data_IF_227615003383
#
_entry.id   IF_227615003383
#
_cell.length_a   1.000
_cell.length_b   1.000
_cell.length_c   1.000
_cell.angle_alpha   90.00
_cell.angle_beta   90.00
_cell.angle_gamma   90.00
#
_symmetry.space_group_name_H-M   'P 1'
#
loop_
_entity.id
_entity.type
_entity.pdbx_description
1 polymer ?
#
# COMPACT_ATOMS: atom_id res chain seq x y z
N UNK A 1 -5.66 35.12 -0.42
CA UNK A 1 -4.83 34.76 -1.27
C UNK A 1 -5.21 33.44 -1.42
N UNK A 2 -5.85 32.15 -2.37
CA UNK A 2 -6.04 31.22 -2.28
C UNK A 2 -4.75 30.47 -2.47
N UNK A 3 -3.92 29.25 -1.82
CA UNK A 3 -2.70 28.65 -1.86
C UNK A 3 -3.31 28.22 -2.99
N UNK A 4 -2.32 27.91 -3.89
CA UNK A 4 -2.34 26.76 -5.17
C UNK A 4 -2.20 25.65 -4.84
N UNK A 5 -3.03 24.61 -4.70
CA UNK A 5 -2.49 23.22 -4.27
C UNK A 5 -1.51 22.71 -5.41
N UNK A 6 -0.40 22.28 -4.96
CA UNK A 6 0.41 21.79 -6.06
C UNK A 6 0.07 20.55 -6.85
N UNK A 7 0.63 20.22 -7.57
CA UNK A 7 0.30 18.53 -8.73
C UNK A 7 0.42 17.84 -7.42
N UNK A 8 1.52 17.55 -6.62
CA UNK A 8 1.55 16.51 -5.65
C UNK A 8 0.16 16.73 -4.78
N UNK A 9 0.06 18.11 -4.37
CA UNK A 9 -1.44 17.78 -3.14
C UNK A 9 -2.64 17.32 -3.76
N UNK A 10 -2.78 17.92 -5.15
CA UNK A 10 -4.34 17.41 -6.28
C UNK A 10 -3.81 15.91 -6.27
N UNK A 11 -2.69 15.20 -6.54
CA UNK A 11 -2.64 14.11 -6.45
C UNK A 11 -3.08 13.36 -5.42
N UNK A 12 -2.71 13.48 -4.33
CA UNK A 12 -2.64 13.24 -2.98
C UNK A 12 -4.46 13.19 -2.85
N UNK A 13 -4.87 14.21 -2.71
CA UNK A 13 -6.56 14.47 -2.76
C UNK A 13 -7.33 13.12 -3.64
N UNK A 14 -6.86 13.02 -5.00
CA UNK A 14 -7.06 12.16 -5.62
C UNK A 14 -6.55 10.41 -5.54
N UNK A 15 -6.03 10.63 -4.30
CA UNK A 15 -5.03 8.96 -3.76
C UNK A 15 -5.51 7.50 -4.22
N UNK A 16 -7.04 7.74 -4.24
CA UNK A 16 -7.55 6.70 -4.54
C UNK A 16 -8.54 6.24 -5.70
N UNK A 17 -8.01 7.02 -6.74
CA UNK A 17 -8.62 7.52 -8.34
C UNK A 17 -7.21 7.03 -9.17
N UNK A 18 -6.13 7.02 -8.42
CA UNK A 18 -4.90 6.80 -9.34
C UNK A 18 -4.53 5.57 -10.16
N UNK A 19 -4.05 5.16 -11.06
CA UNK A 19 -3.36 4.87 -11.88
C UNK A 19 -2.24 3.99 -11.00
N UNK A 20 -1.84 2.54 -11.18
CA UNK A 20 -0.72 1.91 -10.25
C UNK A 20 0.31 2.87 -10.85
N UNK A 21 0.38 3.44 -11.86
CA UNK A 21 1.99 4.34 -12.17
C UNK A 21 2.13 5.95 -11.20
N UNK A 22 0.90 6.37 -11.48
CA UNK A 22 0.69 7.66 -10.21
C UNK A 22 0.29 7.42 -8.98
N UNK A 23 0.21 6.03 -8.28
CA UNK A 23 0.25 5.84 -6.96
C UNK A 23 1.64 6.07 -6.36
N UNK A 24 2.42 5.06 -7.53
CA UNK A 24 3.82 5.19 -7.17
C UNK A 24 4.89 6.38 -7.39
N UNK A 25 4.78 7.06 -7.89
CA UNK A 25 4.74 8.36 -8.20
C UNK A 25 4.45 9.62 -6.70
N UNK A 26 3.13 9.30 -6.25
CA UNK A 26 2.62 10.15 -5.22
C UNK A 26 3.69 9.25 -4.16
N UNK A 27 3.92 7.98 -3.81
CA UNK A 27 4.21 7.14 -2.63
C UNK A 27 5.93 7.62 -2.42
N UNK A 28 6.82 7.48 -3.89
CA UNK A 28 8.16 8.13 -4.38
C UNK A 28 8.32 9.53 -3.29
N UNK A 29 7.70 10.55 -3.66
CA UNK A 29 7.23 11.84 -3.59
C UNK A 29 7.25 11.81 -1.92
N UNK A 30 6.41 10.83 -1.51
CA UNK A 30 5.79 10.92 -0.32
C UNK A 30 7.37 10.39 1.06
N UNK A 31 7.92 9.05 0.14
CA UNK A 31 9.17 8.42 0.46
C UNK A 31 10.26 9.19 0.65
N UNK A 32 10.46 10.10 -0.17
CA UNK A 32 11.69 11.17 -0.37
C UNK A 32 11.47 12.86 0.97
N UNK A 33 10.13 12.74 1.09
CA UNK A 33 9.83 13.82 2.18
C UNK A 33 9.66 13.77 3.49
N UNK A 34 8.43 12.17 3.60
CA UNK A 34 8.30 12.04 4.60
C UNK A 34 8.78 10.71 5.45
N UNK A 35 9.50 9.74 4.52
CA UNK A 35 9.84 8.85 4.54
C UNK A 35 9.38 7.63 4.14
N UNK A 36 10.03 5.84 4.54
CA UNK A 36 9.15 4.89 3.72
C UNK A 36 7.72 4.42 4.84
N UNK A 37 7.63 4.74 5.77
CA UNK A 37 6.90 4.61 6.78
C UNK A 37 5.14 5.28 6.95
N UNK A 38 5.60 6.08 6.34
CA UNK A 38 4.43 6.92 5.90
C UNK A 38 3.98 7.50 4.53
N UNK A 39 4.72 6.80 3.80
CA UNK A 39 4.37 6.02 1.92
C UNK A 39 3.59 5.01 1.93
N UNK A 40 3.96 3.94 3.58
CA UNK A 40 3.09 2.79 3.83
C UNK A 40 1.69 2.83 4.28
N UNK A 41 2.08 3.61 5.21
CA UNK A 41 0.39 4.58 5.82
C UNK A 41 -0.40 4.98 5.22
N UNK A 42 0.24 5.88 3.92
CA UNK A 42 -0.76 6.54 3.17
C UNK A 42 -1.18 5.47 2.28
N UNK A 43 -0.49 4.72 1.72
CA UNK A 43 -0.63 3.42 0.80
C UNK A 43 -2.48 3.12 1.52
N UNK A 44 -1.77 2.29 2.57
CA UNK A 44 -2.91 1.60 3.18
C UNK A 44 -3.97 2.30 3.71
N UNK A 45 -4.34 3.78 3.95
CA UNK A 45 -4.88 4.72 4.63
C UNK A 45 -5.94 4.92 3.15
N UNK A 46 -5.27 5.76 2.28
CA UNK A 46 -5.97 6.55 0.98
C UNK A 46 -5.93 5.98 -0.42
N UNK A 47 -4.97 4.35 0.06
CA UNK A 47 -5.25 3.70 -1.73
C UNK A 47 -5.35 2.46 -1.70
N UNK A 48 -6.80 2.55 -1.56
CA UNK A 48 -7.07 0.55 -1.02
C UNK A 48 -7.40 0.22 -1.95
N UNK A 49 -7.86 0.50 -3.24
CA UNK A 49 -7.72 -0.62 -4.34
C UNK A 49 -6.42 -0.70 -5.02
N UNK A 50 -5.62 0.37 -4.73
CA UNK A 50 -3.79 -0.43 -4.53
C UNK A 50 -3.76 -1.16 -4.36
N UNK A 51 -3.68 -1.01 -2.78
CA UNK A 51 -3.41 -1.88 -1.67
C UNK A 51 -4.29 -3.73 -2.53
N UNK A 52 -5.65 -3.26 -2.31
CA UNK A 52 -6.18 -4.61 -3.16
C UNK A 52 -5.84 -4.98 -4.25
N UNK A 53 -5.56 -4.19 -5.59
CA UNK A 53 -4.78 -4.86 -6.73
C UNK A 53 -3.79 -5.40 -6.32
N UNK A 54 -2.32 -5.21 -4.91
CA UNK A 54 -1.12 -5.68 -4.90
C UNK A 54 -1.75 -7.16 -4.18
N UNK A 55 -2.57 -6.93 -3.08
CA UNK A 55 -3.14 -8.47 -2.36
C UNK A 55 -4.18 -9.45 -3.40
N UNK A 56 -4.31 -8.98 -4.52
CA UNK A 56 -4.90 -10.06 -5.64
C UNK A 56 -3.92 -10.24 -6.37
N UNK A 57 -2.21 -9.69 -6.52
CA UNK A 57 -1.81 -10.16 -7.04
C UNK A 57 -2.23 -9.51 -8.68
N UNK A 58 -2.87 -8.34 -9.39
CA UNK A 58 -3.24 -7.90 -10.28
C UNK A 58 -2.23 -6.53 -10.65
N UNK A 59 -2.01 -5.83 -9.70
CA UNK A 59 -1.10 -4.97 -9.23
C UNK A 59 0.34 -4.84 -10.46
N UNK A 60 0.12 -4.14 -11.79
CA UNK A 60 1.09 -4.14 -12.34
C UNK A 60 1.53 -3.05 -13.06
N UNK A 61 3.15 -2.56 -12.71
CA UNK A 61 3.81 -1.51 -13.85
C UNK A 61 4.18 -1.35 -15.32
N UNK A 62 3.42 -2.57 -16.22
CA UNK A 62 3.67 -3.03 -17.41
C UNK A 62 3.47 -1.33 -17.72
N UNK A 63 4.23 -1.10 -18.73
CA UNK A 63 4.47 0.17 -19.54
C UNK A 63 4.49 1.79 -18.64
N UNK A 64 5.01 1.41 -17.60
CA UNK A 64 5.28 2.74 -16.56
C UNK A 64 6.90 2.37 -16.51
N UNK A 65 7.67 3.93 -17.50
CA UNK A 65 9.02 3.62 -17.64
C UNK A 65 9.70 4.81 -16.66
N UNK A 66 8.55 5.73 -16.20
CA UNK A 66 9.75 6.56 -15.11
C UNK A 66 9.16 6.20 -13.70
N UNK A 67 8.85 5.39 -13.21
CA UNK A 67 8.43 4.65 -11.94
C UNK A 67 9.08 4.43 -10.98
N UNK A 68 9.57 4.60 -9.66
CA UNK A 68 10.82 4.26 -8.91
C UNK A 68 9.96 2.41 -8.75
N UNK A 69 10.59 1.31 -9.40
CA UNK A 69 10.24 0.30 -9.05
C UNK A 69 10.52 -0.37 -7.80
N UNK A 70 11.70 -0.11 -7.57
CA UNK A 70 12.94 -0.29 -6.10
C UNK A 70 11.66 -0.29 -5.11
N UNK A 71 11.52 1.16 -4.87
CA UNK A 71 9.87 1.41 -4.22
C UNK A 71 8.70 0.69 -4.29
N UNK A 72 7.99 0.20 -5.64
CA UNK A 72 7.10 -0.48 -5.62
C UNK A 72 7.15 -1.59 -5.11
N UNK A 73 8.34 -2.46 -5.51
CA UNK A 73 8.46 -3.92 -5.00
C UNK A 73 8.78 -3.89 -3.69
N UNK A 74 8.96 -2.72 -2.63
CA UNK A 74 9.08 -2.63 -1.53
C UNK A 74 8.11 -2.77 -0.51
N UNK A 75 7.15 -1.62 -0.99
CA UNK A 75 5.40 -1.48 -1.05
C UNK A 75 5.01 -3.08 -0.98
N UNK A 76 5.21 -3.46 -2.59
CA UNK A 76 4.30 -4.78 -2.47
C UNK A 76 4.96 -5.86 -1.39
N UNK A 77 5.64 -5.83 -1.23
CA UNK A 77 6.32 -7.04 -0.38
C UNK A 77 6.35 -6.68 1.08
N UNK A 78 5.81 -5.13 1.57
CA UNK A 78 5.93 -4.71 2.93
C UNK A 78 3.94 -5.46 3.14
N UNK A 79 3.39 -4.75 2.28
CA UNK A 79 1.53 -5.32 2.37
C UNK A 79 1.21 -6.65 2.29
N UNK A 80 2.46 -7.69 1.62
CA UNK A 80 1.79 -9.47 1.50
C UNK A 80 2.19 -9.72 2.47
N UNK A 81 3.49 -9.35 3.46
CA UNK A 81 4.04 -9.64 4.70
C UNK A 81 2.98 -8.98 5.78
N UNK A 82 2.76 -8.24 5.66
CA UNK A 82 1.48 -7.86 6.72
C UNK A 82 -0.04 -8.61 6.63
N UNK A 83 -0.29 -9.15 5.38
CA UNK A 83 -1.78 -9.81 4.94
C UNK A 83 -1.45 -11.55 5.30
N UNK A 84 -0.12 -11.52 5.39
CA UNK A 84 0.75 -13.04 5.62
C UNK A 84 0.79 -13.39 7.24
N UNK A 85 0.93 -12.53 7.82
CA UNK A 85 1.19 -11.93 9.21
C UNK A 85 -0.30 -12.19 9.98
N UNK A 86 -0.79 -11.65 9.44
CA UNK A 86 -2.59 -11.41 9.71
C UNK A 86 -3.12 -12.65 9.69
N UNK A 87 -2.89 -13.20 8.52
CA UNK A 87 -3.11 -14.85 8.55
C UNK A 87 -2.49 -15.58 9.39
N UNK A 88 -1.37 -15.88 9.58
CA UNK A 88 -0.90 -16.59 10.42
C UNK A 88 -1.68 -16.53 11.82
N UNK A 89 -1.60 -15.13 12.37
CA UNK A 89 -2.32 -15.06 13.80
C UNK A 89 -3.37 -15.68 14.09
N UNK A 90 -4.10 -15.57 12.86
CA UNK A 90 -5.45 -15.38 12.57
C UNK A 90 -5.84 -17.15 12.65
N UNK A 91 -4.46 -18.20 12.31
CA UNK A 91 -4.92 -19.93 12.46
C UNK A 91 -4.53 -20.20 13.62
N UNK A 92 -3.35 -19.29 14.58
CA UNK A 92 -2.74 -19.53 15.67
C UNK A 92 -4.10 -19.63 16.90
N UNK A 93 -4.74 -18.30 16.80
CA UNK A 93 -5.74 -17.99 17.57
C UNK A 93 -7.00 -19.13 17.27
N UNK A 94 -7.39 -19.61 15.91
CA UNK A 94 -8.13 -20.32 15.54
C UNK A 94 -7.98 -21.85 16.24
N UNK A 95 -6.65 -22.25 16.41
CA UNK A 95 -6.45 -23.18 17.15
C UNK A 95 -6.28 -23.42 18.53
N UNK A 96 -5.80 -22.30 19.15
CA UNK A 96 -6.35 -22.16 20.85
C UNK A 96 -7.32 -22.17 20.87
N UNK A 97 -8.39 -21.76 20.33
CA UNK A 97 -9.92 -21.12 20.83
C UNK A 97 -10.45 -22.91 20.29
N UNK A 98 -9.67 -23.89 19.65
CA UNK A 98 -10.14 -25.05 18.77
C UNK A 98 -9.95 -26.37 20.25
N UNK A 99 -8.76 -25.87 20.64
CA UNK A 99 -8.22 -26.93 21.42
C UNK A 99 -9.04 -26.35 22.97
N UNK A 100 -8.78 -25.79 22.91
CA UNK A 100 -9.78 -25.38 24.50
C UNK A 100 -11.43 -25.89 24.43
N UNK A 101 -12.14 -25.98 23.68
CA UNK A 101 -12.95 -26.41 23.57
C UNK A 101 -13.13 -28.27 23.37
N UNK A 102 -11.88 -28.35 23.01
CA UNK A 102 -11.96 -30.23 23.14
C UNK A 102 -11.59 -30.60 24.63
N UNK A 103 -10.67 -30.42 25.23
CA UNK A 103 -10.70 -30.23 26.94
C UNK A 103 -11.84 -30.11 27.76
#
# INVERSE_FOLDING_TARGET
MKKTKTLFEQLKDRANQLSAGEAIIVLDEINKKEGFENAVIFLNSRMKHIRKAILKDTFTLQGCRNVNHKLANELIATVQKEQLSAIIQATTTNNEATTRKRM
#
